data_IF_980456379416
#
_entry.id   IF_980456379416
#
_cell.length_a   1.000
_cell.length_b   1.000
_cell.length_c   1.000
_cell.angle_alpha   90.00
_cell.angle_beta   90.00
_cell.angle_gamma   90.00
#
_symmetry.space_group_name_H-M   'P 1'
#
loop_
_entity.id
_entity.type
_entity.pdbx_description
1 polymer ?
#
# COMPACT_ATOMS: atom_id res chain seq x y z
N UNK A 1 -22.39 -17.71 -5.37
CA UNK A 1 -21.85 -16.82 -4.93
C UNK A 1 -22.12 -15.81 -5.98
N UNK A 2 -22.48 -14.30 -5.49
CA UNK A 2 -22.73 -13.15 -6.65
C UNK A 2 -21.73 -12.40 -6.46
N UNK A 3 -21.21 -11.91 -7.15
CA UNK A 3 -20.29 -10.69 -6.95
C UNK A 3 -21.22 -9.68 -7.35
N UNK A 4 -20.87 -8.64 -6.19
CA UNK A 4 -21.09 -7.60 -6.35
C UNK A 4 -21.00 -6.14 -7.44
N UNK A 5 -21.48 -5.47 -8.27
CA UNK A 5 -22.01 -4.83 -9.14
C UNK A 5 -20.48 -4.07 -9.59
N UNK A 6 -19.85 -3.49 -8.59
CA UNK A 6 -18.36 -3.35 -8.96
C UNK A 6 -17.63 -3.95 -9.28
N UNK A 7 -17.72 -5.49 -9.08
CA UNK A 7 -16.43 -6.67 -9.21
C UNK A 7 -17.02 -6.98 -10.09
N UNK A 8 -18.42 -7.19 -10.87
CA UNK A 8 -18.69 -7.98 -11.97
C UNK A 8 -18.20 -6.48 -13.76
N UNK A 9 -18.66 -5.53 -13.42
CA UNK A 9 -17.80 -4.31 -13.84
C UNK A 9 -16.83 -4.71 -14.02
N UNK A 10 -15.60 -5.05 -12.93
CA UNK A 10 -14.07 -5.36 -13.18
C UNK A 10 -13.95 -6.31 -14.18
N UNK A 11 -14.34 -7.44 -13.30
CA UNK A 11 -14.34 -8.75 -14.58
C UNK A 11 -14.49 -9.03 -15.91
N UNK A 12 -15.50 -7.75 -16.55
CA UNK A 12 -16.19 -7.87 -17.87
C UNK A 12 -15.09 -7.46 -18.63
N UNK A 13 -13.93 -6.28 -17.79
CA UNK A 13 -12.65 -5.49 -17.66
C UNK A 13 -11.73 -6.29 -18.22
N UNK A 14 -11.29 -7.50 -16.87
CA UNK A 14 -9.91 -8.01 -16.63
C UNK A 14 -10.07 -8.91 -18.08
N UNK A 15 -8.50 -8.90 -18.45
CA UNK A 15 -7.48 -9.65 -19.47
C UNK A 15 -6.19 -9.95 -18.58
N UNK A 16 -6.00 -11.04 -19.71
CA UNK A 16 -4.48 -10.91 -19.39
C UNK A 16 -3.08 -10.26 -19.18
N UNK A 17 -2.79 -9.84 -18.31
CA UNK A 17 -1.61 -8.66 -17.44
C UNK A 17 -2.45 -7.78 -17.11
N UNK A 18 -3.49 -7.48 -16.86
CA UNK A 18 -3.92 -6.66 -16.38
C UNK A 18 -3.85 -6.51 -14.69
N UNK A 19 -3.67 -4.99 -14.02
CA UNK A 19 -3.72 -4.36 -12.67
C UNK A 19 -5.33 -4.10 -12.08
N UNK A 20 -5.71 -5.09 -11.30
CA UNK A 20 -7.15 -4.74 -10.99
C UNK A 20 -6.99 -3.88 -9.71
N UNK A 21 -6.97 -2.98 -10.15
CA UNK A 21 -7.17 -1.64 -9.10
C UNK A 21 -7.97 -1.59 -8.44
N UNK A 22 -8.01 -1.16 -6.79
CA UNK A 22 -9.27 -1.43 -5.98
C UNK A 22 -8.86 -0.90 -4.60
N UNK A 23 -9.42 -0.05 -3.77
CA UNK A 23 -9.40 0.12 -2.29
C UNK A 23 -8.88 -1.01 -1.90
N UNK A 24 -8.40 -0.96 -0.77
CA UNK A 24 -8.72 -2.06 0.68
C UNK A 24 -10.15 -2.52 0.84
N UNK A 25 -9.89 -3.70 1.08
CA UNK A 25 -11.56 -4.51 1.16
C UNK A 25 -12.44 -4.43 0.15
N UNK A 26 -12.30 -3.96 -1.40
CA UNK A 26 -13.12 -3.91 -2.43
C UNK A 26 -13.17 -5.16 -2.93
N UNK A 27 -12.19 -6.12 -2.48
CA UNK A 27 -12.90 -8.09 -2.95
C UNK A 27 -12.02 -8.00 -4.18
N UNK A 28 -10.98 -7.41 -4.52
CA UNK A 28 -9.57 -7.63 -5.22
C UNK A 28 -9.36 -9.64 -5.27
N UNK A 29 -9.47 -10.18 -3.97
CA UNK A 29 -9.10 -11.45 -3.87
C UNK A 29 -10.04 -12.72 -4.62
N UNK A 30 -11.46 -11.97 -3.80
CA UNK A 30 -12.71 -12.97 -4.73
C UNK A 30 -13.04 -12.75 -6.21
N UNK A 31 -12.74 -11.76 -6.94
CA UNK A 31 -12.65 -10.97 -7.75
C UNK A 31 -11.71 -11.25 -8.95
N UNK A 32 -10.13 -11.75 -8.34
CA UNK A 32 -9.47 -12.64 -9.27
C UNK A 32 -9.27 -14.03 -9.36
N UNK A 33 -10.06 -14.48 -8.11
CA UNK A 33 -10.56 -15.85 -8.23
C UNK A 33 -11.46 -16.45 -9.55
N UNK A 34 -12.50 -15.11 -9.39
CA UNK A 34 -13.41 -15.24 -10.31
C UNK A 34 -13.42 -15.48 -11.75
N UNK A 35 -12.34 -14.31 -11.89
CA UNK A 35 -11.44 -14.32 -13.74
C UNK A 35 -11.13 -15.21 -13.50
N UNK A 36 -9.91 -16.01 -12.93
CA UNK A 36 -9.48 -17.34 -13.06
C UNK A 36 -10.24 -18.12 -13.23
N UNK A 37 -11.11 -18.69 -12.47
CA UNK A 37 -12.07 -19.55 -13.02
C UNK A 37 -13.05 -19.49 -13.81
N UNK A 38 -13.97 -18.16 -14.10
CA UNK A 38 -14.73 -18.36 -15.46
C UNK A 38 -14.35 -18.12 -16.82
N UNK A 39 -12.90 -17.01 -16.67
CA UNK A 39 -12.60 -16.52 -17.80
C UNK A 39 -11.75 -17.02 -18.20
N UNK A 40 -10.46 -17.64 -17.36
CA UNK A 40 -9.31 -18.39 -17.59
C UNK A 40 -9.67 -19.91 -17.94
N UNK A 41 -10.19 -20.39 -17.07
CA UNK A 41 -10.49 -21.76 -16.93
C UNK A 41 -12.12 -22.09 -17.41
N UNK A 42 -12.90 -21.32 -18.13
CA UNK A 42 -14.19 -21.55 -18.43
C UNK A 42 -15.00 -22.24 -17.65
N UNK A 43 -14.90 -22.00 -16.31
CA UNK A 43 -16.00 -22.08 -15.22
C UNK A 43 -17.52 -22.17 -15.35
N UNK A 44 -18.07 -22.87 -15.37
CA UNK A 44 -19.54 -22.96 -15.27
C UNK A 44 -20.45 -23.90 -14.23
N UNK A 45 -21.16 -23.46 -13.60
CA UNK A 45 -21.84 -23.97 -12.89
C UNK A 45 -21.45 -24.90 -11.71
N UNK A 46 -20.21 -24.09 -11.00
CA UNK A 46 -19.22 -25.03 -9.96
C UNK A 46 -18.44 -26.16 -10.47
N UNK A 47 -18.16 -25.97 -12.08
CA UNK A 47 -17.32 -26.87 -12.71
C UNK A 47 -16.15 -26.24 -14.07
N UNK A 48 -14.65 -26.51 -14.20
CA UNK A 48 -14.02 -26.24 -15.17
C UNK A 48 -14.05 -26.53 -16.27
N UNK A 49 -14.28 -26.26 -17.44
CA UNK A 49 -13.78 -26.76 -18.67
C UNK A 49 -12.41 -27.83 -18.94
N UNK A 50 -12.48 -28.60 -18.95
CA UNK A 50 -11.67 -29.93 -18.68
C UNK A 50 -9.87 -29.39 -19.93
N UNK A 51 -10.67 -28.79 -20.61
CA UNK A 51 -9.51 -28.04 -22.17
C UNK A 51 -8.98 -26.76 -21.53
N UNK A 52 -9.68 -26.18 -20.48
CA UNK A 52 -9.06 -25.09 -20.09
C UNK A 52 -8.49 -24.82 -18.87
N UNK A 53 -8.31 -25.87 -18.19
CA UNK A 53 -7.58 -25.87 -16.77
C UNK A 53 -6.70 -25.68 -16.89
N UNK A 54 -5.97 -24.88 -16.01
CA UNK A 54 -4.48 -24.67 -15.55
C UNK A 54 -4.24 -24.55 -13.92
N UNK A 55 -2.92 -24.74 -13.51
CA UNK A 55 -2.63 -24.91 -12.46
C UNK A 55 -2.48 -23.14 -12.01
N UNK A 56 -2.83 -22.94 -10.59
CA UNK A 56 -3.29 -21.61 -9.74
C UNK A 56 -2.15 -21.27 -8.89
N UNK A 57 -1.26 -20.28 -8.84
CA UNK A 57 -0.59 -19.82 -8.27
C UNK A 57 -0.89 -18.12 -7.57
N UNK A 58 -0.31 -18.14 -6.62
CA UNK A 58 -0.61 -16.74 -5.93
C UNK A 58 0.30 -16.65 -5.47
N UNK A 59 0.84 -15.59 -5.46
CA UNK A 59 2.19 -15.10 -4.97
C UNK A 59 1.27 -13.69 -4.00
N UNK A 60 1.77 -13.75 -2.44
CA UNK A 60 1.57 -12.73 -2.04
C UNK A 60 2.07 -12.35 -0.63
N UNK A 61 1.42 -12.00 -0.03
CA UNK A 61 2.54 -11.10 1.27
C UNK A 61 2.43 -12.48 2.12
N UNK A 62 3.92 -12.75 2.58
CA UNK A 62 4.01 -13.72 3.66
C UNK A 62 3.10 -14.13 4.73
N UNK A 63 2.82 -12.66 5.27
CA UNK A 63 1.91 -12.80 5.73
C UNK A 63 0.27 -13.42 5.55
N UNK A 64 -0.02 -12.35 4.53
CA UNK A 64 -1.46 -13.30 4.10
C UNK A 64 -1.52 -14.51 3.89
N UNK A 65 -0.34 -15.21 3.15
CA UNK A 65 -0.36 -16.81 3.18
C UNK A 65 -0.15 -18.08 4.84
N UNK A 66 0.74 -17.06 5.62
CA UNK A 66 0.78 -17.73 6.72
C UNK A 66 -0.96 -17.85 7.31
N UNK A 67 -1.66 -16.29 7.68
CA UNK A 67 -2.99 -16.09 8.21
C UNK A 67 -3.98 -16.72 7.55
N UNK A 68 -3.76 -17.92 6.54
CA UNK A 68 -4.78 -18.58 5.06
C UNK A 68 -6.23 -17.74 4.55
N UNK A 69 -5.53 -16.37 4.39
CA UNK A 69 -6.49 -15.56 3.73
C UNK A 69 -7.50 -15.68 2.50
N UNK A 70 -6.30 -16.59 1.62
CA UNK A 70 -7.17 -17.04 0.57
C UNK A 70 -7.79 -18.21 0.54
N UNK A 71 -7.78 -19.06 1.45
CA UNK A 71 -8.41 -20.20 1.68
C UNK A 71 -10.42 -19.80 1.48
N UNK A 72 -10.21 -18.57 2.42
CA UNK A 72 -11.83 -18.47 2.70
C UNK A 72 -12.44 -18.41 1.15
N UNK A 73 -11.82 -17.23 0.29
CA UNK A 73 -11.96 -16.41 -0.69
C UNK A 73 -12.18 -18.08 -2.08
N UNK A 74 -11.05 -18.82 -1.83
CA UNK A 74 -10.74 -19.61 -2.80
C UNK A 74 -12.15 -20.91 -2.91
N UNK A 75 -12.81 -21.16 -0.88
CA UNK A 75 -13.73 -22.09 -0.75
C UNK A 75 -14.89 -21.89 -1.95
N UNK A 76 -15.26 -20.78 -2.22
CA UNK A 76 -16.51 -20.44 -3.00
C UNK A 76 -16.30 -20.81 -4.25
N UNK A 77 -15.11 -21.01 -5.10
CA UNK A 77 -14.64 -21.79 -6.12
C UNK A 77 -14.43 -23.77 -6.29
N UNK A 78 -15.09 -23.95 -5.41
CA UNK A 78 -14.27 -25.03 -4.91
C UNK A 78 -12.91 -25.53 -5.40
N UNK A 79 -11.84 -24.35 -5.03
CA UNK A 79 -10.18 -24.34 -5.31
C UNK A 79 -9.66 -24.90 -3.52
N UNK A 80 -8.52 -25.16 -3.37
CA UNK A 80 -7.66 -25.34 -2.43
C UNK A 80 -6.37 -25.88 -2.55
N UNK A 81 -5.71 -25.47 -2.06
CA UNK A 81 -3.68 -25.75 -2.05
C UNK A 81 -4.11 -27.27 -1.41
N UNK A 82 -4.49 -28.03 -0.76
CA UNK A 82 -4.77 -29.50 -0.21
C UNK A 82 -5.34 -30.21 -1.83
N UNK A 83 -4.62 -30.86 -2.40
CA UNK A 83 -5.08 -31.38 -4.12
C UNK A 83 -6.22 -32.38 -3.83
N UNK A 84 -6.39 -33.00 -2.43
CA UNK A 84 -7.68 -33.67 -1.84
C UNK A 84 -8.96 -33.32 -1.97
N UNK A 85 -8.88 -31.62 -1.69
CA UNK A 85 -9.86 -31.35 -0.80
C UNK A 85 -10.73 -29.91 -2.63
N UNK A 86 -10.12 -30.08 -3.71
CA UNK A 86 -10.39 -29.59 -4.99
C UNK A 86 -11.09 -30.74 -6.06
N UNK A 87 -12.18 -30.75 -6.24
CA UNK A 87 -12.42 -31.57 -7.39
C UNK A 87 -12.12 -31.20 -8.78
N UNK A 88 -11.85 -29.87 -8.78
CA UNK A 88 -11.14 -29.69 -10.07
C UNK A 88 -9.83 -30.30 -10.63
N UNK A 89 -8.89 -31.22 -10.39
CA UNK A 89 -7.42 -31.65 -10.28
C UNK A 89 -6.59 -30.68 -10.62
N UNK A 90 -6.73 -29.63 -10.20
CA UNK A 90 -5.68 -28.54 -10.77
C UNK A 90 -4.81 -28.03 -9.08
N UNK A 91 -3.79 -27.68 -9.98
CA UNK A 91 -2.52 -27.31 -8.64
C UNK A 91 -2.70 -26.29 -7.75
N UNK A 92 -3.16 -26.08 -6.94
CA UNK A 92 -3.20 -24.66 -6.02
C UNK A 92 -2.02 -24.43 -5.16
N UNK A 93 -0.95 -23.31 -5.34
CA UNK A 93 -0.42 -22.86 -4.67
C UNK A 93 -0.45 -21.21 -3.88
N UNK A 94 -0.45 -21.37 -2.70
CA UNK A 94 -0.11 -19.95 -1.90
C UNK A 94 1.01 -19.60 -1.67
N UNK A 95 1.81 -18.68 -2.07
CA UNK A 95 3.57 -18.39 -1.57
C UNK A 95 3.71 -17.02 -1.39
N UNK A 96 4.70 -16.74 -0.52
CA UNK A 96 4.84 -15.54 -0.54
C UNK A 96 5.92 -14.56 -1.40
N UNK A 97 5.95 -13.22 -2.13
CA UNK A 97 6.99 -12.71 -2.99
C UNK A 97 8.33 -13.51 -2.48
N UNK A 98 8.88 -13.38 -0.95
CA UNK A 98 10.19 -13.69 -0.99
C UNK A 98 10.19 -15.16 -1.35
N UNK A 99 9.82 -15.87 -2.25
CA UNK A 99 9.96 -17.79 -2.66
C UNK A 99 9.64 -17.33 -4.08
N UNK A 100 9.23 -16.47 -4.97
CA UNK A 100 8.72 -16.27 -6.06
C UNK A 100 9.93 -16.86 -6.78
N UNK A 101 11.29 -16.76 -7.08
CA UNK A 101 12.17 -17.47 -8.02
C UNK A 101 11.96 -18.96 -7.52
N UNK A 102 11.20 -19.54 -6.75
CA UNK A 102 11.22 -20.84 -7.29
C UNK A 102 10.35 -21.10 -7.98
N UNK A 103 9.42 -20.36 -8.78
CA UNK A 103 8.37 -20.36 -9.86
C UNK A 103 9.13 -19.70 -11.29
N UNK A 104 10.17 -20.07 -11.30
CA UNK A 104 10.67 -19.33 -12.46
C UNK A 104 10.35 -20.13 -13.97
N UNK A 105 10.39 -21.13 -13.50
CA UNK A 105 10.32 -22.60 -14.58
C UNK A 105 8.92 -23.05 -14.66
N UNK A 106 8.02 -22.42 -14.07
CA UNK A 106 6.25 -23.32 -14.20
C UNK A 106 6.43 -22.48 -15.32
N UNK A 107 5.03 -23.37 -16.07
CA UNK A 107 4.61 -22.75 -17.05
C UNK A 107 3.49 -23.36 -17.60
N UNK A 108 2.73 -22.52 -18.57
CA UNK A 108 1.29 -22.92 -19.17
C UNK A 108 -0.10 -22.55 -17.81
N UNK A 109 0.93 -21.92 -16.70
CA UNK A 109 0.01 -21.69 -15.23
C UNK A 109 -1.23 -20.44 -15.33
N UNK A 110 -1.51 -20.36 -14.25
CA UNK A 110 -2.35 -18.74 -14.00
C UNK A 110 -1.40 -18.47 -12.97
N UNK A 111 -0.76 -16.94 -12.45
CA UNK A 111 -0.47 -16.27 -11.75
C UNK A 111 -1.61 -15.71 -10.89
N UNK A 112 -2.10 -15.27 -10.06
CA UNK A 112 -2.49 -13.82 -9.09
C UNK A 112 -1.37 -13.38 -8.31
N UNK A 113 -0.65 -12.35 -8.90
CA UNK A 113 0.31 -11.36 -8.09
C UNK A 113 -0.37 -10.21 -7.09
N UNK A 114 -0.48 -11.10 -5.89
CA UNK A 114 -1.25 -9.97 -4.73
C UNK A 114 -0.37 -8.87 -4.29
N UNK A 115 -0.73 -7.57 -3.99
CA UNK A 115 0.05 -6.55 -3.29
C UNK A 115 1.07 -6.60 -3.89
N UNK A 116 1.28 -5.35 -5.23
CA UNK A 116 2.46 -5.57 -5.98
C UNK A 116 3.16 -4.99 -5.35
N UNK A 117 4.30 -5.57 -5.79
CA UNK A 117 5.76 -5.70 -5.37
C UNK A 117 6.68 -5.62 -5.96
N UNK A 118 6.54 -5.60 -7.39
CA UNK A 118 7.25 -5.35 -8.51
C UNK A 118 7.49 -3.77 -9.18
N UNK A 119 7.73 -3.37 -8.32
CA UNK A 119 8.36 -1.81 -8.28
C UNK A 119 9.92 -1.73 -8.06
N UNK A 120 10.55 -0.74 -9.18
CA UNK A 120 11.73 -0.93 -9.50
C UNK A 120 12.63 -2.23 -10.15
N UNK A 121 13.58 -2.56 -10.20
CA UNK A 121 14.90 -3.83 -11.05
C UNK A 121 15.33 -5.01 -10.12
N UNK A 122 14.43 -5.44 -9.16
CA UNK A 122 15.17 -5.84 -8.24
C UNK A 122 14.58 -7.25 -8.66
N UNK A 123 15.62 -8.29 -7.61
CA UNK A 123 15.75 -9.90 -7.91
C UNK A 123 13.95 -10.23 -8.39
N UNK A 124 13.01 -9.85 -7.52
CA UNK A 124 11.26 -10.03 -7.47
C UNK A 124 10.99 -9.44 -8.65
N UNK A 125 11.14 -8.67 -9.35
CA UNK A 125 11.20 -7.83 -10.39
C UNK A 125 10.69 -9.37 -11.89
N UNK A 126 12.30 -9.48 -11.83
CA UNK A 126 13.25 -10.30 -12.79
C UNK A 126 12.83 -11.48 -12.90
N UNK A 127 12.48 -12.37 -11.52
CA UNK A 127 11.57 -13.54 -11.71
C UNK A 127 10.14 -13.21 -11.89
N UNK A 128 9.51 -12.18 -11.84
CA UNK A 128 8.23 -12.06 -12.15
C UNK A 128 7.97 -11.69 -13.78
N UNK A 129 8.94 -10.89 -14.37
CA UNK A 129 9.16 -11.20 -15.90
C UNK A 129 9.30 -12.06 -16.60
N UNK A 130 9.93 -12.81 -15.60
CA UNK A 130 10.47 -14.35 -16.34
C UNK A 130 9.25 -15.37 -16.31
N UNK A 131 8.37 -15.22 -15.35
CA UNK A 131 7.16 -15.88 -15.39
C UNK A 131 6.52 -15.41 -16.25
N UNK A 132 6.13 -14.47 -16.27
CA UNK A 132 5.11 -13.57 -16.72
C UNK A 132 5.09 -14.08 -18.31
N UNK A 133 6.86 -14.40 -19.28
CA UNK A 133 6.49 -14.48 -20.33
C UNK A 133 5.69 -16.06 -20.95
N UNK A 134 5.90 -17.09 -19.79
CA UNK A 134 5.54 -18.13 -20.37
C UNK A 134 4.33 -18.92 -19.65
N UNK A 135 3.94 -17.41 -18.81
CA UNK A 135 2.21 -18.24 -18.09
C UNK A 135 1.26 -16.84 -18.37
N UNK A 136 0.16 -17.34 -17.97
CA UNK A 136 -0.72 -16.06 -17.89
C UNK A 136 -1.16 -15.24 -16.23
N UNK A 137 -1.15 -14.00 -16.51
CA UNK A 137 -0.90 -13.55 -15.03
C UNK A 137 -2.08 -12.03 -14.88
N UNK A 138 -2.39 -11.78 -13.33
CA UNK A 138 -2.81 -10.62 -13.51
C UNK A 138 -2.00 -9.76 -11.87
N UNK A 139 -2.31 -8.76 -11.99
CA UNK A 139 -1.66 -8.03 -10.54
C UNK A 139 -2.75 -7.72 -9.79
N UNK A 140 -2.68 -7.54 -8.35
CA UNK A 140 -3.99 -6.84 -7.50
C UNK A 140 -2.95 -5.63 -6.97
N UNK A 141 -3.70 -4.85 -6.91
CA UNK A 141 -2.89 -3.32 -6.11
C UNK A 141 -4.51 -2.38 -5.75
N UNK A 142 -4.31 -2.12 -4.49
CA UNK A 142 -5.03 -0.16 -3.88
C UNK A 142 -3.75 0.57 -4.82
N UNK A 143 -2.55 0.46 -4.99
CA UNK A 143 -1.97 1.78 -5.45
C UNK A 143 -0.24 0.91 -6.55
N UNK A 144 -0.72 0.89 -7.74
CA UNK A 144 -0.08 -0.06 -8.80
C UNK A 144 1.00 0.76 -9.03
N UNK A 145 1.41 1.91 -8.61
CA UNK A 145 2.76 2.72 -8.85
C UNK A 145 2.62 4.53 -8.08
N UNK A 146 3.90 4.79 -7.92
CA UNK A 146 4.00 6.28 -7.37
C UNK A 146 4.56 7.22 -8.46
N UNK A 147 5.42 6.52 -9.59
CA UNK A 147 6.14 6.54 -10.87
C UNK A 147 6.05 5.88 -11.80
N UNK A 148 6.12 6.71 -12.50
CA UNK A 148 6.73 5.98 -14.36
C UNK A 148 7.77 4.60 -13.92
N UNK A 149 8.58 4.96 -13.78
CA UNK A 149 9.38 4.15 -13.16
C UNK A 149 9.33 2.48 -12.56
N UNK A 150 7.74 2.86 -11.75
CA UNK A 150 7.41 1.57 -11.14
C UNK A 150 6.86 0.78 -11.67
N UNK A 151 6.12 1.21 -12.83
CA UNK A 151 5.45 0.16 -13.91
C UNK A 151 6.69 -0.41 -14.98
N UNK A 152 7.63 -0.01 -14.65
CA UNK A 152 8.41 -0.50 -15.85
C UNK A 152 8.65 -2.12 -15.96
N UNK A 153 8.43 -3.27 -14.69
CA UNK A 153 8.56 -4.74 -14.89
C UNK A 153 7.28 -4.87 -15.47
N UNK A 154 5.95 -4.55 -15.14
CA UNK A 154 4.69 -4.80 -15.44
C UNK A 154 4.73 -4.12 -17.42
N UNK A 155 5.26 -2.96 -17.61
CA UNK A 155 5.15 -2.78 -19.25
C UNK A 155 6.17 -3.74 -20.21
N UNK A 156 6.87 -4.62 -19.41
CA UNK A 156 8.01 -5.46 -19.92
C UNK A 156 7.33 -6.89 -19.79
N UNK A 157 6.67 -6.99 -18.87
CA UNK A 157 5.82 -8.68 -18.66
C UNK A 157 5.05 -8.66 -20.21
N UNK A 158 4.03 -7.37 -19.94
CA UNK A 158 3.05 -7.11 -21.42
C UNK A 158 3.58 -7.25 -22.71
N UNK A 159 5.08 -7.03 -22.72
CA UNK A 159 5.48 -6.74 -24.16
C UNK A 159 5.58 -5.37 -24.90
N UNK A 160 5.56 -4.51 -24.24
CA UNK A 160 5.67 -3.23 -24.59
C UNK A 160 7.16 -2.58 -24.82
N UNK A 161 7.84 -3.11 -23.62
CA UNK A 161 9.39 -2.77 -23.71
C UNK A 161 9.96 -3.94 -23.53
N UNK A 162 11.30 -4.27 -24.48
CA UNK A 162 12.05 -5.34 -24.51
C UNK A 162 12.96 -5.73 -23.17
N UNK A 163 13.37 -4.19 -22.66
CA UNK A 163 14.08 -4.30 -21.15
C UNK A 163 13.74 -2.63 -20.43
N UNK A 164 14.32 -2.84 -19.45
CA UNK A 164 14.54 -1.38 -18.74
C UNK A 164 15.01 -0.07 -19.58
N UNK A 165 16.36 -0.94 -20.36
CA UNK A 165 17.46 0.03 -21.19
C UNK A 165 16.53 0.80 -22.29
N UNK A 166 15.81 -0.08 -22.67
CA UNK A 166 14.74 0.40 -23.91
C UNK A 166 14.11 1.65 -23.38
N UNK A 167 13.01 1.35 -22.22
CA UNK A 167 12.23 2.12 -21.44
C UNK A 167 13.26 3.37 -20.80
N UNK A 168 14.22 3.23 -20.59
CA UNK A 168 15.15 4.03 -19.91
C UNK A 168 15.50 5.37 -21.10
N UNK A 169 15.64 4.35 -22.13
CA UNK A 169 16.28 5.47 -23.36
C UNK A 169 15.27 6.28 -24.21
N UNK A 170 14.40 5.46 -24.01
CA UNK A 170 12.86 6.01 -24.30
C UNK A 170 11.88 7.35 -23.70
N UNK A 171 12.00 7.53 -22.33
CA UNK A 171 11.20 7.95 -21.31
C UNK A 171 11.92 8.94 -20.40
N UNK A 172 13.35 8.68 -20.09
CA UNK A 172 14.21 9.47 -18.93
C UNK A 172 15.16 9.92 -19.00
N UNK A 173 15.02 10.95 -18.31
CA UNK A 173 16.05 12.16 -18.66
C UNK A 173 17.07 11.98 -17.57
N UNK A 174 17.98 12.34 -17.21
CA UNK A 174 18.74 11.88 -15.98
C UNK A 174 19.42 13.46 -15.94
N UNK A 175 19.56 13.83 -14.24
CA UNK A 175 20.21 14.98 -14.36
C UNK A 175 21.56 15.02 -14.32
N UNK A 176 21.95 16.14 -14.91
CA UNK A 176 23.30 16.35 -15.83
C UNK A 176 24.77 16.28 -14.73
N UNK A 177 24.38 16.81 -13.23
CA UNK A 177 25.84 17.37 -12.28
C UNK A 177 25.10 16.41 -11.08
N UNK A 178 24.34 14.89 -11.06
CA UNK A 178 23.89 14.78 -10.04
C UNK A 178 25.02 13.02 -9.53
N UNK A 179 25.63 13.67 -8.78
CA UNK A 179 26.73 12.52 -8.13
C UNK A 179 26.31 10.52 -9.08
N UNK A 180 25.38 10.37 -8.43
CA UNK A 180 24.42 8.91 -9.03
C UNK A 180 23.41 9.22 -9.83
N UNK A 181 22.91 8.25 -11.01
CA UNK A 181 21.79 8.40 -11.83
C UNK A 181 20.75 8.94 -11.29
N UNK A 182 20.36 9.99 -11.17
CA UNK A 182 18.79 10.57 -10.71
C UNK A 182 18.01 10.94 -12.01
N UNK A 183 16.80 10.55 -11.49
CA UNK A 183 15.83 11.04 -12.85
C UNK A 183 15.79 12.45 -12.67
N UNK A 184 15.57 13.32 -13.41
CA UNK A 184 15.31 14.53 -13.41
C UNK A 184 13.70 14.53 -14.25
N UNK A 185 13.41 14.50 -15.00
CA UNK A 185 11.86 14.48 -15.89
C UNK A 185 11.85 12.92 -16.23
N UNK A 186 10.53 12.48 -16.88
CA UNK A 186 10.03 11.84 -17.66
C UNK A 186 9.70 12.67 -19.20
N UNK A 187 9.81 12.08 -20.09
CA UNK A 187 9.68 12.11 -21.16
C UNK A 187 8.56 11.36 -21.93
N UNK A 188 7.77 12.18 -23.59
CA UNK A 188 7.16 11.15 -24.11
C UNK A 188 5.75 10.42 -23.14
N UNK A 189 5.60 11.28 -22.00
CA UNK A 189 4.56 10.91 -20.86
C UNK A 189 2.71 10.42 -21.28
N UNK A 190 2.50 10.85 -22.58
CA UNK A 190 1.37 10.99 -23.30
C UNK A 190 0.84 9.23 -23.86
N UNK A 191 2.29 8.55 -23.85
CA UNK A 191 2.44 7.05 -24.43
C UNK A 191 2.42 6.27 -23.55
N UNK A 192 3.36 6.70 -22.31
CA UNK A 192 2.69 5.56 -21.04
C UNK A 192 1.87 6.34 -20.63
N UNK A 193 0.84 6.99 -20.29
CA UNK A 193 -0.21 6.90 -19.52
C UNK A 193 -1.74 5.79 -20.54
N UNK A 194 -1.07 6.12 -21.92
CA UNK A 194 -2.12 5.34 -23.42
C UNK A 194 -1.55 3.88 -22.68
N UNK A 195 -0.28 3.07 -22.45
CA UNK A 195 -0.13 1.78 -22.34
C UNK A 195 -0.46 1.57 -20.78
N UNK A 196 -0.98 2.09 -19.55
CA UNK A 196 -1.39 2.87 -18.30
C UNK A 196 -2.56 2.17 -18.24
N UNK A 197 -3.16 3.22 -19.10
CA UNK A 197 -4.71 2.99 -19.14
C UNK A 197 -4.75 1.59 -19.60
N UNK A 198 -4.26 1.08 -20.84
CA UNK A 198 -4.44 0.01 -21.60
C UNK A 198 -4.72 -1.17 -20.36
N UNK A 199 -3.87 -1.41 -19.22
CA UNK A 199 -3.35 -2.39 -18.28
C UNK A 199 -3.92 -1.96 -17.02
N UNK A 200 -4.54 -0.93 -16.62
CA UNK A 200 -5.02 -1.28 -15.61
C UNK A 200 -6.70 -1.41 -15.68
N UNK A 201 -7.36 -2.12 -14.47
CA UNK A 201 -8.61 -1.95 -14.46
C UNK A 201 -9.23 -1.79 -13.46
N UNK A 202 -10.06 -0.56 -12.91
CA UNK A 202 -10.61 0.32 -11.81
C UNK A 202 -11.28 -0.55 -11.81
N UNK A 203 -11.64 -1.34 -10.33
CA UNK A 203 -12.91 -1.85 -9.36
C UNK A 203 -13.31 -0.54 -8.13
N UNK A 204 -13.70 0.41 -8.99
CA UNK A 204 -14.59 1.21 -8.28
C UNK A 204 -15.04 0.99 -6.90
N UNK A 205 -15.22 0.95 -5.78
CA UNK A 205 -16.04 0.86 -4.75
C UNK A 205 -16.29 2.06 -3.86
N UNK A 206 -17.86 2.51 -3.81
CA UNK A 206 -18.09 3.78 -3.32
C UNK A 206 -18.76 3.00 -1.86
N UNK A 207 -17.91 3.54 -1.10
CA UNK A 207 -18.27 3.60 0.53
C UNK A 207 -19.62 4.23 1.16
N UNK A 208 -20.30 3.69 1.69
CA UNK A 208 -21.19 4.46 2.45
C UNK A 208 -20.38 5.24 3.31
N UNK A 209 -19.68 5.05 4.31
CA UNK A 209 -18.57 5.57 5.25
C UNK A 209 -18.32 7.35 4.62
N UNK A 210 -18.23 8.15 6.18
CA UNK A 210 -18.08 9.45 5.71
C UNK A 210 -16.52 9.91 6.48
N UNK A 211 -15.50 10.03 5.50
CA UNK A 211 -14.52 10.27 5.96
C UNK A 211 -14.13 11.86 6.14
N UNK A 212 -13.89 11.78 7.78
CA UNK A 212 -13.77 13.54 8.16
C UNK A 212 -11.68 13.66 8.28
N UNK A 213 -11.58 14.11 7.33
CA UNK A 213 -10.45 14.54 7.25
C UNK A 213 -9.58 15.87 7.92
N UNK A 214 -8.93 16.17 9.12
CA UNK A 214 -8.35 16.95 9.55
C UNK A 214 -7.17 16.85 9.59
N UNK A 215 -6.38 18.38 9.00
CA UNK A 215 -4.82 18.61 9.28
C UNK A 215 -4.66 19.37 10.09
N UNK A 216 -4.03 18.72 11.24
CA UNK A 216 -3.83 19.80 12.49
C UNK A 216 -2.37 20.41 12.47
N UNK A 217 -2.51 21.82 12.38
CA UNK A 217 -0.36 22.50 12.63
C UNK A 217 0.32 22.13 14.14
N UNK A 218 0.90 21.68 13.72
CA UNK A 218 2.08 21.26 15.41
C UNK A 218 2.91 22.25 15.05
N UNK A 219 3.29 22.63 15.92
CA UNK A 219 4.47 23.75 16.10
C UNK A 219 5.67 23.05 15.53
N UNK A 220 6.71 23.99 15.68
CA UNK A 220 8.27 23.29 15.60
C UNK A 220 9.60 24.30 16.39
N UNK A 221 10.02 23.65 17.13
CA UNK A 221 11.46 24.51 17.78
C UNK A 221 12.55 25.37 16.70
N UNK A 222 12.16 26.55 16.35
CA UNK A 222 12.18 27.74 14.61
C UNK A 222 14.15 27.30 14.75
N UNK A 223 14.93 27.67 16.48
CA UNK A 223 16.08 28.06 16.71
C UNK A 223 16.67 26.72 15.74
N UNK A 224 16.57 25.61 16.49
CA UNK A 224 17.31 24.30 15.84
C UNK A 224 16.96 24.04 14.47
N UNK A 225 15.35 24.16 13.81
CA UNK A 225 14.84 23.83 12.71
C UNK A 225 15.98 24.94 11.71
N UNK A 226 16.02 25.78 11.88
CA UNK A 226 17.37 27.23 11.41
C UNK A 226 18.58 26.95 10.87
N UNK A 227 19.19 26.21 12.41
CA UNK A 227 20.50 25.88 12.68
C UNK A 227 20.67 24.36 11.90
N UNK A 228 19.45 23.81 11.47
CA UNK A 228 19.76 22.10 10.65
C UNK A 228 19.51 22.56 9.23
N UNK A 229 18.44 23.73 9.06
CA UNK A 229 18.54 23.88 7.33
C UNK A 229 19.70 24.84 7.09
N UNK A 230 20.24 25.84 7.36
CA UNK A 230 21.43 26.75 7.50
C UNK A 230 22.72 26.02 7.81
N UNK A 231 22.86 25.26 8.64
CA UNK A 231 24.40 25.47 9.39
C UNK A 231 24.18 23.38 8.58
N UNK A 232 23.52 22.73 8.35
CA UNK A 232 23.34 21.28 8.17
C UNK A 232 24.17 20.80 9.04
N UNK A 233 23.54 21.14 10.48
CA UNK A 233 23.58 20.97 12.21
C UNK A 233 22.53 19.70 12.65
N UNK A 234 22.82 18.69 13.15
CA UNK A 234 22.04 17.87 13.92
C UNK A 234 22.13 18.49 15.33
N UNK A 235 21.21 18.84 16.03
CA UNK A 235 21.07 20.06 17.39
C UNK A 235 21.06 18.75 18.26
N UNK A 236 20.85 17.56 18.03
CA UNK A 236 20.72 16.46 18.91
C UNK A 236 21.63 15.84 19.41
N UNK A 237 22.76 15.78 18.39
CA UNK A 237 24.38 15.05 18.99
C UNK A 237 25.22 16.14 19.04
N UNK A 238 24.92 17.20 18.19
CA UNK A 238 26.12 18.76 18.51
C UNK A 238 27.55 18.44 17.62
N UNK A 239 26.50 17.71 16.20
CA UNK A 239 27.38 17.61 14.84
C UNK A 239 26.82 17.90 13.86
N UNK A 240 27.53 18.01 12.47
CA UNK A 240 27.23 18.45 11.17
C UNK A 240 26.85 17.08 10.62
N UNK A 241 25.64 17.37 10.12
CA UNK A 241 24.52 16.13 9.54
C UNK A 241 25.36 15.69 8.00
N UNK A 242 25.72 14.24 8.27
CA UNK A 242 26.53 13.46 7.09
C UNK A 242 26.45 13.90 5.96
N UNK A 243 25.20 13.81 5.68
CA UNK A 243 24.20 14.42 4.29
C UNK A 243 22.55 14.65 4.15
N UNK A 244 22.47 14.72 3.27
CA UNK A 244 20.37 15.17 2.56
C UNK A 244 19.75 14.08 4.08
N UNK A 245 20.30 12.97 3.61
CA UNK A 245 19.08 11.47 4.78
C UNK A 245 19.27 12.19 5.76
N UNK A 246 20.56 12.37 6.31
CA UNK A 246 20.74 12.95 7.68
C UNK A 246 19.95 14.06 8.41
N UNK A 247 20.04 14.77 7.28
CA UNK A 247 19.08 16.27 7.67
C UNK A 247 18.09 15.78 7.51
N UNK A 248 17.33 15.63 7.16
CA UNK A 248 16.14 14.86 6.48
C UNK A 248 15.14 14.84 7.86
N UNK A 249 16.05 13.40 8.10
CA UNK A 249 16.09 12.95 9.74
C UNK A 249 16.28 13.79 10.87
N UNK A 250 16.50 14.41 10.80
CA UNK A 250 17.11 15.26 12.21
C UNK A 250 15.60 16.58 11.78
N UNK A 251 15.48 17.17 10.89
CA UNK A 251 14.44 17.92 10.83
C UNK A 251 13.24 17.35 10.47
N UNK A 252 12.97 16.22 10.51
CA UNK A 252 12.01 15.39 11.61
C UNK A 252 11.62 15.37 12.74
N UNK A 253 12.79 14.85 13.57
CA UNK A 253 13.00 15.17 14.73
C UNK A 253 13.15 16.18 15.68
N UNK A 254 13.23 17.33 15.02
CA UNK A 254 12.77 19.00 15.45
C UNK A 254 11.48 18.94 15.78
N UNK A 255 10.75 18.53 14.60
CA UNK A 255 9.30 18.63 14.98
C UNK A 255 8.31 17.98 15.12
N UNK A 256 8.82 16.23 14.84
CA UNK A 256 7.88 15.02 15.95
C UNK A 256 8.17 15.39 17.49
N UNK A 257 9.03 16.40 17.83
CA UNK A 257 9.75 15.72 19.13
C UNK A 257 9.06 17.56 20.05
N UNK A 258 8.58 18.52 19.10
CA UNK A 258 7.73 19.59 19.42
C UNK A 258 6.48 19.48 20.23
N UNK A 259 6.70 20.31 21.86
CA UNK A 259 5.89 19.77 22.79
C UNK A 259 4.01 19.94 22.15
N UNK A 260 4.04 20.78 21.30
CA UNK A 260 2.93 21.25 20.94
C UNK A 260 2.04 19.60 20.24
N UNK A 261 2.52 18.61 19.55
CA UNK A 261 2.35 17.37 19.39
C UNK A 261 1.64 16.62 20.53
N UNK A 262 2.83 16.90 22.12
CA UNK A 262 1.86 16.38 22.89
C UNK A 262 0.74 16.34 23.09
N UNK A 263 0.66 18.12 23.61
CA UNK A 263 -0.95 18.54 23.87
C UNK A 263 -1.94 17.94 22.76
N UNK A 264 -1.65 18.50 21.06
CA UNK A 264 -2.66 18.22 20.55
C UNK A 264 -2.70 16.52 20.32
N UNK A 265 -2.38 15.66 20.87
CA UNK A 265 -2.19 14.21 21.24
C UNK A 265 -2.98 13.96 22.44
N UNK A 266 -2.57 14.91 23.35
CA UNK A 266 -3.92 14.55 24.80
C UNK A 266 -5.33 15.07 24.19
N UNK A 267 -5.59 16.62 23.79
CA UNK A 267 -6.51 16.95 23.08
C UNK A 267 -7.65 15.58 22.42
N UNK A 268 -7.02 15.12 21.57
CA UNK A 268 -7.89 13.76 20.60
C UNK A 268 -7.70 12.89 21.37
N UNK A 269 -7.08 12.33 21.98
CA UNK A 269 -7.40 11.16 23.07
C UNK A 269 -8.74 11.80 24.02
N UNK A 270 -8.78 12.79 24.78
CA UNK A 270 -10.28 13.40 25.75
C UNK A 270 -11.20 13.29 24.42
N UNK A 271 -11.55 13.46 23.35
CA UNK A 271 -12.21 13.33 22.37
C UNK A 271 -12.85 12.31 21.76
N UNK A 272 -11.77 11.45 21.56
CA UNK A 272 -11.59 9.71 21.07
C UNK A 272 -11.61 9.08 22.00
N UNK A 273 -12.40 8.15 22.50
CA UNK A 273 -12.38 6.98 23.54
C UNK A 273 -11.43 5.98 22.98
N UNK A 274 -11.17 5.58 21.81
CA UNK A 274 -10.65 4.91 21.15
C UNK A 274 -9.81 5.18 19.59
N UNK A 275 -8.57 5.24 19.44
CA UNK A 275 -7.76 5.33 18.63
C UNK A 275 -6.57 4.98 17.93
N UNK A 276 -6.57 4.59 16.95
CA UNK A 276 -4.79 4.36 16.10
C UNK A 276 -4.36 5.37 16.14
N UNK A 277 -2.86 5.10 16.63
CA UNK A 277 -2.30 6.45 16.27
C UNK A 277 -0.73 5.53 15.37
N UNK A 278 -0.77 6.13 14.00
CA UNK A 278 0.32 6.18 13.14
C UNK A 278 1.97 6.66 13.74
N UNK A 279 2.99 6.12 13.66
CA UNK A 279 4.40 6.31 13.73
C UNK A 279 4.94 6.18 12.61
N UNK A 280 6.57 6.94 12.89
CA UNK A 280 7.36 6.41 11.90
C UNK A 280 8.95 6.15 12.82
N UNK A 281 9.23 6.80 13.95
CA UNK A 281 10.61 6.97 14.61
C UNK A 281 10.09 5.62 16.09
N UNK A 282 11.39 5.20 16.51
CA UNK A 282 11.27 4.66 18.23
C UNK A 282 10.95 5.74 18.91
N UNK A 283 11.68 7.19 18.34
CA UNK A 283 11.40 8.51 19.82
C UNK A 283 10.22 8.82 19.70
N UNK A 284 9.56 8.25 18.89
CA UNK A 284 8.09 9.02 18.48
C UNK A 284 7.05 8.12 19.37
N UNK A 285 7.41 6.89 19.36
CA UNK A 285 6.76 5.30 20.01
C UNK A 285 7.14 5.65 21.39
N UNK A 286 8.28 6.49 22.15
CA UNK A 286 8.46 6.69 23.88
C UNK A 286 7.66 8.17 23.60
N UNK A 287 8.02 8.91 23.00
CA UNK A 287 6.80 10.31 23.44
C UNK A 287 4.97 9.56 23.61
N UNK A 288 4.85 8.83 22.47
CA UNK A 288 3.24 8.64 22.66
C UNK A 288 3.27 7.73 23.89
N UNK A 289 3.92 6.63 24.24
CA UNK A 289 4.22 5.77 25.37
C UNK A 289 3.80 6.63 26.75
N UNK A 290 4.81 7.63 27.04
CA UNK A 290 4.77 8.55 27.80
C UNK A 290 3.17 9.43 28.19
N UNK A 291 3.04 9.86 26.90
CA UNK A 291 1.33 10.33 27.07
C UNK A 291 0.47 9.29 27.49
N UNK A 292 0.58 8.26 27.20
CA UNK A 292 -0.52 7.23 27.17
C UNK A 292 -0.11 7.01 28.58
N UNK A 293 0.77 6.78 29.67
CA UNK A 293 0.94 6.15 30.82
C UNK A 293 0.42 7.74 31.59
N UNK A 294 0.59 8.59 31.37
CA UNK A 294 0.56 9.78 32.11
C UNK A 294 -1.12 10.16 32.35
N UNK A 295 -1.48 9.80 31.15
CA UNK A 295 -2.82 9.72 30.68
C UNK A 295 -3.49 8.31 31.00
N UNK A 296 -3.11 7.74 31.76
CA UNK A 296 -3.68 6.21 32.29
C UNK A 296 -4.94 5.97 31.43
N UNK A 297 -4.39 5.89 30.01
CA UNK A 297 -5.11 5.49 28.75
C UNK A 297 -4.18 4.39 28.57
N UNK A 298 -4.76 2.93 28.43
CA UNK A 298 -4.66 1.53 28.37
C UNK A 298 -4.09 1.86 26.43
N UNK A 299 -3.09 0.79 26.40
CA UNK A 299 -2.32 1.18 24.85
C UNK A 299 -1.65 -0.41 24.49
N UNK A 300 -2.04 -0.86 23.40
CA UNK A 300 -1.38 -1.91 22.92
C UNK A 300 -0.28 -1.22 21.89
N UNK A 301 0.92 -2.37 21.13
CA UNK A 301 1.36 -2.13 19.94
C UNK A 301 1.71 -2.74 19.05
N UNK A 302 1.70 -2.38 18.11
CA UNK A 302 2.55 -3.25 16.40
C UNK A 302 3.49 -2.39 15.90
N UNK A 303 4.64 -3.14 16.00
CA UNK A 303 6.01 -2.74 15.04
C UNK A 303 6.82 -3.79 15.34
N UNK A 304 7.95 -3.26 14.75
CA UNK A 304 8.92 -4.62 14.10
C UNK A 304 9.21 -5.77 15.45
N UNK A 305 9.08 -5.52 16.83
CA UNK A 305 9.48 -6.00 18.16
C UNK A 305 8.37 -7.14 18.74
N UNK A 306 7.28 -6.01 18.50
CA UNK A 306 6.10 -6.43 19.43
C UNK A 306 4.78 -6.46 18.68
N UNK A 307 3.69 -7.82 18.68
CA UNK A 307 2.83 -7.31 17.77
C UNK A 307 1.72 -8.04 18.46
N UNK A 308 1.32 -7.10 19.49
CA UNK A 308 0.37 -7.03 21.09
C UNK A 308 -1.33 -7.30 19.70
N UNK A 309 -2.26 -7.60 20.62
CA UNK A 309 -3.62 -7.28 20.06
C UNK A 309 -3.96 -6.23 20.44
N UNK A 310 -5.38 -5.94 19.88
CA UNK A 310 -6.49 -4.63 20.09
C UNK A 310 -6.33 -4.32 21.25
N UNK A 311 -6.17 -3.36 21.92
CA UNK A 311 -6.90 -3.66 23.62
C UNK A 311 -8.75 -3.72 23.66
N UNK A 312 -9.04 -4.33 24.49
CA UNK A 312 -10.14 -4.41 24.46
C UNK A 312 -11.48 -3.41 25.38
N UNK A 313 -10.91 -2.89 26.10
CA UNK A 313 -11.21 -1.97 27.40
C UNK A 313 -11.94 -0.95 26.58
N UNK A 314 -13.02 0.09 27.25
CA UNK A 314 -13.70 1.40 26.69
C UNK A 314 -12.98 2.25 25.97
N UNK A 315 -11.99 2.37 26.82
CA UNK A 315 -10.98 3.33 26.30
C UNK A 315 -9.23 2.78 25.84
N UNK A 316 -8.98 3.18 24.82
CA UNK A 316 -7.91 2.54 24.28
C UNK A 316 -6.95 3.35 23.31
N UNK A 317 -5.67 2.99 23.38
CA UNK A 317 -5.23 3.63 21.88
C UNK A 317 -4.06 2.20 21.51
N UNK A 318 -3.75 2.54 20.23
CA UNK A 318 -3.71 1.40 19.54
C UNK A 318 -1.96 1.83 18.80
N UNK A 319 -0.56 1.60 18.91
CA UNK A 319 -0.02 2.32 19.24
C UNK A 319 0.71 1.45 17.81
N UNK A 320 0.77 2.22 16.50
CA UNK A 320 1.21 1.27 15.03
C UNK A 320 2.36 1.92 14.57
N UNK A 321 3.74 1.42 14.39
CA UNK A 321 4.64 1.43 12.98
C UNK A 321 4.46 1.19 11.97
N UNK A 322 4.60 2.24 11.11
CA UNK A 322 3.81 2.24 9.75
C UNK A 322 4.86 1.06 8.82
N UNK A 323 5.76 0.84 9.11
CA UNK A 323 6.71 -0.25 8.56
C UNK A 323 6.65 -1.66 8.59
N UNK A 324 5.91 -2.24 9.91
CA UNK A 324 4.92 -3.18 10.74
C UNK A 324 3.95 -3.46 10.39
N UNK A 325 2.82 -1.94 10.43
CA UNK A 325 1.07 -2.13 10.70
C UNK A 325 0.44 -1.35 9.38
N UNK A 326 1.31 -1.03 8.36
CA UNK A 326 0.46 -0.74 7.38
C UNK A 326 -0.47 -1.65 6.45
N UNK A 327 -0.22 -3.16 7.02
CA UNK A 327 -0.40 -4.12 6.12
C UNK A 327 -1.21 -5.29 7.03
N UNK A 328 -1.75 -5.61 6.56
CA UNK A 328 -2.58 -7.57 7.06
C UNK A 328 -2.94 -7.34 8.45
N UNK A 329 -3.31 -6.12 8.54
CA UNK A 329 -4.21 -6.05 9.51
C UNK A 329 -5.83 -5.44 9.87
N UNK A 330 -6.76 -5.93 10.41
CA UNK A 330 -7.64 -4.94 10.48
C UNK A 330 -8.60 -4.74 11.76
N UNK A 331 -8.66 -2.98 12.25
CA UNK A 331 -9.83 -3.08 13.24
C UNK A 331 -10.61 -2.28 12.85
N UNK A 332 -12.30 -2.82 13.10
CA UNK A 332 -13.27 -2.01 13.29
C UNK A 332 -13.89 -1.51 14.34
N UNK A 333 -13.22 -1.56 15.35
CA UNK A 333 -13.20 -1.36 16.65
C UNK A 333 -13.26 0.34 17.48
N UNK A 334 -12.48 1.05 16.22
CA UNK A 334 -12.67 2.38 16.05
C UNK A 334 -13.01 3.17 15.17
N UNK A 335 -13.77 4.11 15.28
CA UNK A 335 -13.78 5.02 13.72
C UNK A 335 -12.52 5.91 13.35
N UNK A 336 -11.98 6.00 14.17
CA UNK A 336 -10.54 7.59 14.53
C UNK A 336 -8.80 6.91 14.63
N UNK A 337 -8.50 7.38 13.47
CA UNK A 337 -6.72 7.41 12.87
C UNK A 337 -6.50 8.17 13.37
N UNK A 338 -5.38 8.56 13.81
CA UNK A 338 -3.94 9.76 14.22
C UNK A 338 -2.47 9.30 13.37
N UNK A 339 -2.79 10.40 12.56
CA UNK A 339 -1.08 10.15 11.77
C UNK A 339 -0.25 10.75 12.75
N UNK A 340 0.61 10.76 13.77
CA UNK A 340 1.30 11.38 14.42
C UNK A 340 2.21 11.77 13.86
N UNK A 341 2.79 11.51 12.79
CA UNK A 341 3.99 12.08 11.98
C UNK A 341 3.37 11.52 10.24
N UNK A 342 3.55 12.09 8.98
CA UNK A 342 3.81 11.49 7.67
C UNK A 342 4.69 10.86 7.29
N UNK A 343 4.39 9.58 6.29
CA UNK A 343 4.92 9.27 6.00
C UNK A 343 5.26 9.28 4.59
N UNK A 344 6.61 8.95 3.92
CA UNK A 344 6.73 9.66 2.70
C UNK A 344 6.04 8.82 1.40
N UNK A 345 5.65 7.35 1.73
CA UNK A 345 4.93 6.74 0.82
C UNK A 345 3.25 6.52 0.85
N UNK A 346 2.82 7.29 -0.41
CA UNK A 346 1.63 7.14 -0.57
C UNK A 346 1.00 5.64 -0.27
N UNK A 347 1.07 4.90 -1.24
CA UNK A 347 0.65 3.40 -0.62
C UNK A 347 0.54 3.28 0.91
N UNK A 348 1.83 3.11 1.75
CA UNK A 348 1.61 3.10 3.17
C UNK A 348 0.75 4.20 3.68
N UNK A 349 0.69 5.22 3.47
CA UNK A 349 -0.70 6.12 3.90
C UNK A 349 -1.95 5.79 3.70
N UNK A 350 -2.03 5.26 2.47
CA UNK A 350 -3.30 4.96 1.78
C UNK A 350 -4.11 3.47 2.89
N UNK A 351 -2.69 2.80 2.65
CA UNK A 351 -2.89 1.40 3.75
C UNK A 351 -3.18 1.56 5.08
N UNK A 352 -2.88 2.12 5.96
CA UNK A 352 -2.64 2.74 6.85
C UNK A 352 -4.26 3.60 7.64
N UNK A 353 -4.47 3.98 6.25
CA UNK A 353 -6.21 4.61 6.07
C UNK A 353 -7.40 3.66 6.31
N UNK A 354 -6.69 3.00 5.16
CA UNK A 354 -7.83 1.50 5.01
C UNK A 354 -7.77 0.70 6.29
N UNK A 355 -7.48 0.61 7.54
CA UNK A 355 -7.68 -0.16 8.34
C UNK A 355 -8.94 -0.08 8.86
N UNK A 356 -9.47 0.92 9.34
CA UNK A 356 -10.71 1.55 9.96
C UNK A 356 -11.67 1.35 9.13
N UNK A 357 -11.54 1.46 7.81
CA UNK A 357 -12.49 1.66 6.37
C UNK A 357 -12.45 0.67 6.25
N UNK A 358 -13.53 -0.07 6.27
CA UNK A 358 -13.91 -1.67 5.86
C UNK A 358 -15.35 -1.98 5.53
N UNK A 359 -15.31 -3.13 5.19
CA UNK A 359 -17.42 -3.49 4.57
C UNK A 359 -18.06 -3.50 5.54
N UNK A 360 -17.25 -4.28 6.17
CA UNK A 360 -18.55 -4.52 7.80
C UNK A 360 -18.07 -3.49 8.86
N UNK A 361 -17.30 -2.51 8.97
CA UNK A 361 -17.04 -1.32 9.95
C UNK A 361 -18.56 -0.92 10.20
N UNK A 362 -19.05 -0.88 11.53
CA UNK A 362 -20.05 -0.38 12.32
C UNK A 362 -20.45 1.34 12.55
N UNK A 363 -19.50 1.71 12.20
CA UNK A 363 -19.38 3.49 11.86
C UNK A 363 -19.49 4.16 10.58
N UNK A 364 -20.63 4.92 10.56
CA UNK A 364 -20.56 5.80 9.54
C UNK A 364 -19.66 6.48 9.11
N UNK A 365 -18.93 7.65 10.27
CA UNK A 365 -18.26 8.58 10.45
C UNK A 365 -16.76 8.23 10.73
N UNK A 366 -15.93 8.14 10.08
CA UNK A 366 -14.75 7.89 10.18
C UNK A 366 -13.41 9.19 9.86
N UNK A 367 -12.63 9.40 11.41
CA UNK A 367 -12.27 10.57 11.52
C UNK A 367 -10.61 10.48 11.21
N UNK A 368 -10.22 11.13 10.57
CA UNK A 368 -8.44 11.01 10.32
C UNK A 368 -7.60 12.26 10.94
N UNK A 369 -7.17 12.44 11.57
CA UNK A 369 -6.13 13.43 11.82
C UNK A 369 -4.77 13.67 11.55
N UNK A 370 -4.03 14.67 10.69
CA UNK A 370 -2.89 14.06 10.73
C UNK A 370 -2.29 15.33 10.74
N UNK A 371 -1.21 15.32 11.94
CA UNK A 371 -0.19 16.26 12.59
C UNK A 371 0.89 16.17 11.92
N UNK A 372 1.06 17.91 11.54
CA UNK A 372 2.00 18.37 10.41
C UNK A 372 2.44 19.71 10.96
N UNK A 373 3.88 19.80 10.93
CA UNK A 373 4.17 20.80 11.13
C UNK A 373 4.89 21.33 9.45
N UNK A 374 4.89 23.01 9.96
CA UNK A 374 5.79 23.90 8.84
C UNK A 374 7.19 23.22 8.29
N UNK A 375 7.70 23.33 7.31
CA UNK A 375 8.34 23.03 6.59
C UNK A 375 8.67 21.97 6.12
N UNK A 376 9.14 20.83 6.74
CA UNK A 376 9.33 19.59 6.37
C UNK A 376 8.26 18.49 6.24
N UNK A 377 7.04 18.62 7.01
CA UNK A 377 5.86 18.00 6.98
C UNK A 377 5.45 18.62 5.78
N UNK A 378 5.46 19.49 5.26
CA UNK A 378 4.54 20.62 4.32
C UNK A 378 5.24 19.97 2.79
N UNK A 379 6.56 19.91 2.87
CA UNK A 379 7.31 19.33 1.72
C UNK A 379 6.84 17.82 1.59
N UNK A 380 6.85 16.64 2.50
CA UNK A 380 5.83 15.37 2.94
C UNK A 380 4.77 15.41 2.21
N UNK A 381 3.57 16.43 2.62
CA UNK A 381 2.40 16.68 2.12
C UNK A 381 2.08 16.79 0.76
N UNK A 382 3.23 17.62 0.43
CA UNK A 382 3.41 18.16 -1.53
C UNK A 382 3.65 17.27 -2.13
N UNK A 383 4.92 16.05 -1.92
CA UNK A 383 5.02 14.74 -2.23
C UNK A 383 3.99 13.91 -1.93
N UNK A 384 3.54 13.51 -1.30
CA UNK A 384 1.94 12.61 -1.38
C UNK A 384 0.84 13.12 -1.99
N UNK A 385 0.72 14.58 -2.33
CA UNK A 385 -0.35 14.94 -3.00
C UNK A 385 0.43 14.66 -4.84
N UNK A 386 1.31 14.64 -4.87
CA UNK A 386 1.82 14.58 -6.37
C UNK A 386 1.63 12.91 -6.50
N UNK A 387 1.95 12.13 -5.69
CA UNK A 387 1.95 10.94 -5.80
C UNK A 387 0.51 10.59 -6.10
N UNK A 388 -0.78 10.96 -5.31
CA UNK A 388 -1.84 10.66 -5.34
C UNK A 388 -2.56 11.43 -6.66
N UNK A 389 -2.41 12.62 -7.23
CA UNK A 389 -2.62 13.15 -8.87
C UNK A 389 -2.07 11.70 -9.30
N UNK A 390 -1.10 11.22 -9.53
CA UNK A 390 -0.41 10.26 -10.62
C UNK A 390 -1.18 9.44 -10.27
N UNK A 391 -1.27 8.81 -9.53
CA UNK A 391 -2.26 7.20 -9.04
C UNK A 391 -4.03 7.56 -9.64
N UNK A 392 -4.24 8.75 -9.42
CA UNK A 392 -5.75 9.09 -9.68
C UNK A 392 -6.18 9.89 -11.51
N UNK A 393 -4.69 10.61 -11.83
CA UNK A 393 -5.41 10.99 -13.05
C UNK A 393 -5.87 10.22 -14.09
N UNK A 394 -5.92 8.65 -14.28
CA UNK A 394 -6.36 8.15 -14.82
C UNK A 394 -8.19 7.35 -14.28
N UNK A 395 -8.39 7.25 -13.30
CA UNK A 395 -9.56 6.54 -12.82
C UNK A 395 -10.50 8.07 -12.46
N UNK A 396 -10.71 9.15 -12.30
CA UNK A 396 -11.22 9.93 -12.07
C UNK A 396 -11.27 11.38 -12.77
N UNK A 397 -11.94 11.65 -13.84
CA UNK A 397 -12.64 12.81 -14.39
C UNK A 397 -13.52 13.69 -13.09
N UNK A 398 -13.33 13.37 -11.85
CA UNK A 398 -14.44 14.02 -10.77
C UNK A 398 -14.03 14.27 -9.98
N UNK A 399 -13.90 15.40 -9.86
CA UNK A 399 -13.90 16.81 -8.25
C UNK A 399 -13.22 15.83 -7.14
N UNK A 400 -11.89 16.85 -7.43
CA UNK A 400 -10.46 16.79 -6.58
C UNK A 400 -10.52 16.94 -4.68
N UNK A 401 -10.92 16.04 -4.01
CA UNK A 401 -10.45 17.03 -2.77
C UNK A 401 -8.89 16.51 -2.14
N UNK A 402 -8.86 17.45 -2.48
CA UNK A 402 -7.19 17.44 -1.65
C UNK A 402 -7.15 17.16 -0.24
N UNK A 403 -5.63 16.27 -0.38
CA UNK A 403 -5.45 15.94 1.06
C UNK A 403 -4.96 17.18 1.82
#
# INVERSE_FOLDING_TARGET
>A
MELYSHQEKALKKMHNGCILVGGVGSGKSITSLAYYFNKVCGGKDKRMDPKKKRDLYIITTARKRDSHEWEGDMAHFLLSPDPTASPHGVKVVVDSWNNIGKYENVENSFFIFDEQRVVGYGAWSKSFIKISKVNQWILLSATPGDTWSDYIPVLIANGFYKNKTQFTREHIIFARFAKYPKIDRYINTDKLSRLRASILVPMKFERETILHKTFITAGRNEAMYQDCVRGIWDPFKNEPCVNAASACYVLRKIVNTDPTRRTIIRKLMAEHKRAIIFYNFTYELEILRDIMNEAQIEYGEWNGEKHQPVPKTDRWTYLVQYTAGAEGWNCIDTDTIIFYSLNYSYKIMTQAAGRIDRLNTPFKDLFYYYLAAPGIDQNIRRALNNKKKFNEEDFYNEEFIPF
#
